data_IF_420328494859
#
_entry.id   IF_420328494859
#
_cell.length_a   1.000
_cell.length_b   1.000
_cell.length_c   1.000
_cell.angle_alpha   90.00
_cell.angle_beta   90.00
_cell.angle_gamma   90.00
#
_symmetry.space_group_name_H-M   'P 1'
#
loop_
_entity.id
_entity.type
_entity.pdbx_description
1 polymer ?
#
# COMPACT_ATOMS: atom_id res chain seq x y z
N UNK A 1 0.08 -20.47 15.69
CA UNK A 1 1.59 -20.69 14.35
C UNK A 1 2.54 -19.61 15.06
N UNK A 2 2.35 -18.41 15.35
CA UNK A 2 3.65 -17.51 15.63
C UNK A 2 3.10 -16.62 16.48
N UNK A 3 3.07 -16.40 17.85
CA UNK A 3 2.47 -15.17 18.94
C UNK A 3 3.58 -13.97 18.87
N UNK A 4 4.37 -13.81 18.26
CA UNK A 4 5.58 -12.60 18.38
C UNK A 4 5.84 -12.13 17.14
N UNK A 5 5.10 -12.92 15.76
CA UNK A 5 5.35 -11.75 14.42
C UNK A 5 4.77 -10.58 14.59
N UNK A 6 5.35 -9.84 13.68
CA UNK A 6 4.68 -8.38 13.71
C UNK A 6 4.64 -8.51 11.81
N UNK A 7 3.58 -7.75 11.54
CA UNK A 7 2.68 -7.82 10.31
C UNK A 7 2.91 -6.30 9.63
N UNK A 8 3.54 -5.75 8.30
CA UNK A 8 3.36 -5.18 7.95
C UNK A 8 2.23 -5.13 7.09
N UNK A 9 1.53 -4.20 6.73
CA UNK A 9 0.27 -4.28 6.16
C UNK A 9 0.48 -2.75 4.99
N UNK A 10 0.88 -3.35 4.14
CA UNK A 10 1.59 -2.29 2.90
C UNK A 10 -0.10 -1.93 2.58
N UNK A 11 -0.12 -0.57 2.24
CA UNK A 11 -1.62 0.55 1.97
C UNK A 11 -1.52 1.55 0.94
N UNK A 12 -1.92 1.48 0.12
CA UNK A 12 -2.07 2.45 -1.24
C UNK A 12 -3.32 2.82 -1.78
N UNK A 13 -3.59 3.94 -2.28
CA UNK A 13 -4.45 4.47 -2.41
C UNK A 13 -5.91 3.75 -3.21
N UNK A 14 -6.74 3.41 -2.39
CA UNK A 14 -8.03 2.58 -3.16
C UNK A 14 -7.99 2.54 -4.37
N UNK A 15 -8.26 3.68 -5.01
CA UNK A 15 -8.51 3.69 -6.73
C UNK A 15 -7.70 3.21 -7.47
N UNK A 16 -6.08 3.43 -6.91
CA UNK A 16 -5.14 3.27 -7.36
C UNK A 16 -4.77 1.43 -7.51
N UNK A 17 -5.26 0.95 -6.35
CA UNK A 17 -5.07 -0.46 -6.23
C UNK A 17 -6.55 -1.27 -7.41
N UNK A 18 -7.32 -0.58 -6.99
CA UNK A 18 -8.67 -1.10 -8.07
C UNK A 18 -8.54 -0.89 -9.23
N UNK A 19 -7.79 -0.01 -9.77
CA UNK A 19 -7.35 0.55 -11.15
C UNK A 19 -6.61 -0.53 -12.04
N UNK A 20 -5.50 -0.84 -10.90
CA UNK A 20 -4.43 -1.71 -11.10
C UNK A 20 -4.87 -3.47 -11.39
N UNK A 21 -5.81 -3.31 -10.09
CA UNK A 21 -6.08 -4.74 -10.60
C UNK A 21 -7.27 -4.95 -11.92
N UNK A 22 -8.13 -4.02 -11.88
CA UNK A 22 -8.93 -4.01 -13.19
C UNK A 22 -8.01 -4.47 -14.39
N UNK A 23 -7.35 -3.60 -14.75
CA UNK A 23 -6.60 -3.23 -16.30
C UNK A 23 -5.47 -4.27 -16.22
N UNK A 24 -4.88 -4.77 -15.77
CA UNK A 24 -3.88 -5.87 -15.05
C UNK A 24 -4.16 -7.51 -15.59
N UNK A 25 -3.75 -8.05 -16.33
CA UNK A 25 -4.06 -10.06 -16.66
C UNK A 25 -3.33 -10.35 -15.50
N UNK A 26 -4.33 -10.19 -13.96
CA UNK A 26 -4.15 -11.40 -13.29
C UNK A 26 -4.70 -13.00 -13.49
N UNK A 27 -3.86 -13.91 -12.98
CA UNK A 27 -3.99 -15.24 -12.89
C UNK A 27 -5.77 -15.69 -12.81
N UNK A 28 -6.16 -16.63 -13.25
CA UNK A 28 -7.67 -16.70 -13.20
C UNK A 28 -7.87 -17.09 -11.37
N UNK A 29 -7.39 -17.69 -10.81
CA UNK A 29 -7.77 -17.54 -9.38
C UNK A 29 -8.22 -16.39 -9.11
N UNK A 30 -8.04 -14.85 -9.74
CA UNK A 30 -8.61 -13.71 -9.24
C UNK A 30 -9.77 -13.01 -10.58
N UNK A 31 -9.97 -13.97 -10.68
CA UNK A 31 -11.39 -13.18 -11.77
C UNK A 31 -12.44 -13.16 -11.24
N UNK A 32 -12.89 -13.93 -10.03
CA UNK A 32 -14.19 -13.74 -9.08
C UNK A 32 -14.78 -12.55 -8.65
N UNK A 33 -13.36 -11.99 -8.40
CA UNK A 33 -13.58 -10.16 -7.79
C UNK A 33 -13.53 -9.02 -8.64
N UNK A 34 -13.21 -9.49 -10.22
CA UNK A 34 -12.34 -8.13 -11.09
C UNK A 34 -13.36 -8.64 -12.41
N UNK A 35 -14.11 -9.12 -12.34
CA UNK A 35 -15.19 -9.20 -13.11
C UNK A 35 -16.09 -7.45 -13.78
N UNK A 36 -16.28 -6.87 -12.86
CA UNK A 36 -16.67 -5.51 -12.89
C UNK A 36 -16.05 -4.51 -11.68
N UNK A 37 -16.76 -3.50 -12.11
CA UNK A 37 -16.13 -2.20 -11.28
C UNK A 37 -16.57 -2.27 -9.62
N UNK A 38 -17.88 -2.33 -9.80
CA UNK A 38 -18.35 -2.47 -8.61
C UNK A 38 -18.50 -3.71 -7.38
N UNK A 39 -18.00 -5.02 -8.02
CA UNK A 39 -17.68 -6.51 -7.37
C UNK A 39 -16.33 -5.91 -6.80
N UNK A 40 -15.77 -5.69 -7.34
CA UNK A 40 -14.14 -5.07 -7.33
C UNK A 40 -14.42 -4.12 -6.20
N UNK A 41 -15.08 -2.74 -6.38
CA UNK A 41 -15.25 -2.29 -5.24
C UNK A 41 -15.82 -2.45 -4.31
N UNK A 42 -16.52 -3.34 -4.00
CA UNK A 42 -16.89 -4.75 -2.39
C UNK A 42 -16.34 -5.58 -2.22
N UNK A 43 -15.43 -5.67 -2.76
CA UNK A 43 -14.28 -6.75 -2.91
C UNK A 43 -13.32 -5.89 -1.70
N UNK A 44 -12.53 -5.00 -2.39
CA UNK A 44 -11.67 -3.80 -1.61
C UNK A 44 -12.48 -3.29 -0.09
N UNK A 45 -13.40 -3.08 -0.15
CA UNK A 45 -14.37 -2.34 0.85
C UNK A 45 -14.34 -3.08 2.07
N UNK A 46 -14.68 -4.91 2.12
CA UNK A 46 -14.57 -6.08 2.66
C UNK A 46 -12.97 -5.84 3.27
N UNK A 47 -12.41 -6.40 2.16
CA UNK A 47 -10.63 -5.98 2.55
C UNK A 47 -10.45 -4.92 3.87
N UNK A 48 -10.80 -3.76 3.41
CA UNK A 48 -10.27 -2.57 4.65
C UNK A 48 -10.94 -2.58 5.78
N UNK A 49 -12.41 -3.21 5.80
CA UNK A 49 -12.94 -3.42 6.68
C UNK A 49 -12.10 -4.66 7.77
N UNK A 50 -11.76 -5.78 7.30
CA UNK A 50 -10.98 -6.65 7.56
C UNK A 50 -9.91 -6.33 8.45
N UNK A 51 -9.04 -5.68 7.82
CA UNK A 51 -7.72 -5.41 8.38
C UNK A 51 -8.23 -4.33 9.59
N UNK A 52 -9.12 -3.19 9.39
CA UNK A 52 -9.13 -2.41 10.47
C UNK A 52 -10.25 -3.44 11.75
N UNK A 53 -11.07 -4.38 11.88
CA UNK A 53 -11.17 -5.13 12.70
C UNK A 53 -9.44 -5.81 13.57
N UNK A 54 -8.63 -6.27 12.47
CA UNK A 54 -7.67 -6.88 12.81
C UNK A 54 -6.34 -6.06 13.33
N UNK A 55 -6.85 -4.63 13.41
CA UNK A 55 -5.48 -3.37 13.64
C UNK A 55 -6.53 -3.02 14.76
N UNK A 56 -7.64 -3.76 14.97
CA UNK A 56 -8.05 -3.22 16.43
C UNK A 56 -8.17 -3.91 17.69
N UNK A 57 -7.96 -5.40 17.10
CA UNK A 57 -7.71 -6.55 17.89
C UNK A 57 -6.33 -7.10 18.35
N UNK A 58 -4.82 -6.73 17.55
CA UNK A 58 -3.65 -6.91 17.86
C UNK A 58 -3.21 -5.47 17.72
N UNK A 59 -3.16 -4.30 18.65
CA UNK A 59 -2.52 -3.14 18.75
C UNK A 59 -1.28 -3.58 18.55
N UNK A 60 -0.65 -2.91 17.51
CA UNK A 60 0.92 -2.76 17.57
C UNK A 60 1.83 -3.84 17.38
N UNK A 61 0.77 -4.79 16.63
CA UNK A 61 1.41 -6.08 15.82
C UNK A 61 0.99 -5.54 14.34
N UNK A 62 -0.02 -4.95 13.55
CA UNK A 62 -0.03 -4.74 12.83
C UNK A 62 0.49 -3.25 12.49
N UNK A 63 1.60 -3.03 11.56
CA UNK A 63 1.91 -1.66 10.90
C UNK A 63 1.68 -1.13 9.52
N UNK A 64 0.91 -0.40 9.40
CA UNK A 64 0.34 -0.17 8.07
C UNK A 64 1.72 0.86 7.48
N UNK A 65 1.54 0.71 6.18
CA UNK A 65 3.16 0.83 5.50
C UNK A 65 1.84 1.93 4.19
N UNK A 66 2.21 3.28 3.99
CA UNK A 66 1.78 3.44 2.88
C UNK A 66 2.23 4.16 2.09
N UNK A 67 1.72 3.24 0.74
CA UNK A 67 3.02 3.25 -0.16
C UNK A 67 3.22 4.83 -0.74
N UNK A 68 2.47 5.89 -0.72
CA UNK A 68 2.66 7.81 -0.59
C UNK A 68 3.78 7.73 0.26
N UNK A 69 3.47 7.28 1.09
CA UNK A 69 4.58 7.88 2.57
C UNK A 69 5.89 7.31 2.39
N UNK A 70 5.94 6.52 2.24
CA UNK A 70 6.80 5.53 2.17
C UNK A 70 8.13 5.89 0.60
N UNK A 71 7.38 6.21 -0.60
CA UNK A 71 7.85 7.17 -1.98
C UNK A 71 8.40 8.36 -1.14
N UNK A 72 7.75 9.26 -0.76
CA UNK A 72 8.27 10.76 -0.10
C UNK A 72 9.54 10.61 0.89
N UNK A 73 9.35 9.58 2.11
CA UNK A 73 10.19 9.63 2.89
C UNK A 73 10.73 8.40 3.34
N UNK A 74 11.36 7.86 2.44
CA UNK A 74 11.81 6.30 2.07
C UNK A 74 12.84 5.89 3.21
N UNK A 75 13.40 6.79 4.05
CA UNK A 75 14.33 6.78 5.61
C UNK A 75 13.62 6.66 6.53
N UNK A 76 12.78 8.07 6.31
CA UNK A 76 12.08 7.50 7.62
C UNK A 76 11.28 6.28 7.80
N UNK A 77 10.56 6.19 6.89
CA UNK A 77 9.81 4.87 7.17
C UNK A 77 10.59 3.44 7.30
N UNK A 78 11.47 3.31 6.54
CA UNK A 78 12.74 2.59 6.42
C UNK A 78 12.91 2.56 7.85
N UNK A 79 13.17 3.41 8.67
CA UNK A 79 13.87 3.18 10.06
C UNK A 79 12.45 2.19 10.73
N UNK A 80 11.36 3.25 11.08
CA UNK A 80 10.18 3.08 11.69
C UNK A 80 9.84 1.38 11.47
N UNK A 81 10.14 0.68 10.23
CA UNK A 81 10.07 -0.14 9.94
C UNK A 81 10.35 -1.26 10.71
N UNK A 82 11.87 -1.15 10.46
CA UNK A 82 12.88 -1.72 11.09
C UNK A 82 13.19 -1.83 12.81
N UNK A 83 12.88 -0.70 13.02
CA UNK A 83 12.37 -0.30 14.83
C UNK A 83 10.71 -1.44 15.21
N UNK A 84 9.75 -1.26 14.62
CA UNK A 84 8.42 -2.02 14.93
C UNK A 84 8.82 -3.66 14.59
N UNK A 85 9.83 -4.17 13.71
CA UNK A 85 10.50 -5.24 14.39
C UNK A 85 11.31 -5.85 15.46
N UNK A 86 12.21 -4.74 15.92
CA UNK A 86 12.99 -4.62 16.74
C UNK A 86 14.44 -5.22 16.70
N UNK A 87 14.57 -4.32 15.43
CA UNK A 87 16.37 -4.98 14.93
C UNK A 87 17.15 -3.78 14.82
N UNK A 88 18.14 -4.09 15.10
CA UNK A 88 19.16 -2.52 14.51
C UNK A 88 19.42 -1.93 13.46
N UNK A 89 19.31 -0.92 13.67
CA UNK A 89 19.28 0.08 12.05
C UNK A 89 20.55 -0.49 11.59
N UNK A 90 20.70 -0.71 9.84
CA UNK A 90 21.73 -1.30 9.35
C UNK A 90 21.08 -0.39 7.87
N UNK A 91 23.00 0.46 7.38
CA UNK A 91 22.63 0.89 6.57
C UNK A 91 22.21 0.56 4.87
N UNK A 92 22.49 -0.68 5.44
CA UNK A 92 22.77 -1.63 3.89
C UNK A 92 20.83 -2.27 3.85
N UNK A 93 19.72 -1.87 4.73
CA UNK A 93 18.79 -1.28 4.57
C UNK A 93 17.96 -0.34 3.40
N UNK A 94 18.92 0.79 3.11
CA UNK A 94 19.10 1.74 2.02
C UNK A 94 19.66 1.57 0.55
N UNK A 95 20.39 0.45 0.53
CA UNK A 95 21.34 0.33 -0.48
C UNK A 95 20.17 -1.59 -1.03
N UNK A 96 20.26 -1.23 -2.36
CA UNK A 96 19.07 -2.05 -3.01
C UNK A 96 20.47 -3.64 -3.28
N UNK A 97 20.43 -4.92 -2.80
CA UNK A 97 21.32 -5.50 -3.46
C UNK A 97 21.00 -6.24 -4.24
N UNK A 98 21.41 -6.83 -5.35
CA UNK A 98 21.16 -7.05 -6.33
C UNK A 98 19.72 -7.05 -7.04
N UNK A 99 19.72 -5.94 -7.77
CA UNK A 99 18.73 -5.98 -9.14
C UNK A 99 18.12 -7.27 -9.52
N UNK A 100 18.36 -7.96 -10.49
CA UNK A 100 18.53 -8.94 -11.49
C UNK A 100 17.57 -10.29 -10.52
N UNK A 101 17.52 -10.12 -8.96
CA UNK A 101 17.10 -10.91 -8.32
C UNK A 101 15.41 -11.45 -9.44
N UNK A 102 15.44 -12.91 -9.83
CA UNK A 102 14.44 -13.37 -10.20
C UNK A 102 12.78 -12.68 -9.29
N UNK A 103 12.72 -11.86 -9.43
CA UNK A 103 10.73 -11.60 -8.65
C UNK A 103 10.05 -12.13 -9.42
N UNK A 104 9.77 -13.33 -9.35
CA UNK A 104 8.43 -13.70 -10.41
C UNK A 104 6.86 -13.14 -10.17
N UNK A 105 6.71 -11.75 -10.39
CA UNK A 105 5.12 -11.21 -9.59
C UNK A 105 5.15 -10.51 -10.91
N UNK A 106 3.95 -10.13 -11.26
CA UNK A 106 3.36 -8.92 -12.27
C UNK A 106 3.96 -7.21 -11.45
N UNK A 107 4.52 -7.59 -10.26
CA UNK A 107 5.64 -6.30 -10.50
C UNK A 107 7.00 -6.55 -10.01
N UNK A 108 7.63 -7.53 -10.78
CA UNK A 108 8.59 -7.88 -10.75
C UNK A 108 9.55 -6.53 -11.74
N UNK A 109 8.86 -5.93 -12.97
CA UNK A 109 9.65 -5.12 -13.55
C UNK A 109 9.41 -3.97 -12.66
N UNK A 110 8.57 -3.73 -12.03
CA UNK A 110 8.48 -2.60 -11.04
C UNK A 110 9.25 -2.53 -9.77
N UNK A 111 9.77 -3.71 -9.01
CA UNK A 111 10.38 -3.64 -8.28
C UNK A 111 11.95 -3.48 -8.76
N UNK A 112 12.24 -3.74 -9.76
CA UNK A 112 13.62 -3.71 -10.86
C UNK A 112 13.61 -2.20 -10.73
N UNK A 113 12.80 -0.96 -10.74
CA UNK A 113 13.01 0.23 -10.23
C UNK A 113 13.58 0.93 -9.38
N UNK A 114 14.55 2.19 -8.81
CA UNK A 114 14.35 2.92 -7.89
C UNK A 114 12.89 3.47 -7.53
N UNK A 115 12.69 3.53 -6.09
CA UNK A 115 11.22 3.60 -5.63
C UNK A 115 10.79 4.77 -6.44
N UNK A 116 9.06 4.67 -7.10
CA UNK A 116 8.98 5.76 -7.81
C UNK A 116 7.87 6.27 -7.61
N UNK A 117 7.40 7.53 -7.72
CA UNK A 117 6.34 8.35 -7.83
C UNK A 117 5.09 7.83 -9.03
N UNK A 118 5.89 7.40 -9.87
CA UNK A 118 4.91 7.01 -11.26
C UNK A 118 3.51 6.36 -11.26
N UNK A 119 3.68 5.69 -10.13
CA UNK A 119 2.53 4.83 -9.63
C UNK A 119 1.07 5.28 -9.51
N UNK A 120 1.52 6.55 -8.92
CA UNK A 120 0.78 7.09 -7.60
C UNK A 120 0.30 8.33 -8.46
N UNK A 121 -1.47 7.84 -8.85
CA UNK A 121 -2.83 8.95 -9.33
C UNK A 121 -2.95 7.99 -10.34
N UNK A 122 -2.25 7.15 -11.40
CA UNK A 122 -2.52 6.43 -12.18
C UNK A 122 -4.15 6.57 -12.38
N UNK A 123 -4.64 6.08 -11.31
CA UNK A 123 -6.47 6.09 -11.52
C UNK A 123 -7.55 7.18 -12.29
N UNK A 124 -6.37 8.55 -12.36
CA UNK A 124 -6.80 10.03 -12.59
C UNK A 124 -7.10 9.53 -13.65
N UNK A 125 -6.23 9.00 -14.79
CA UNK A 125 -6.33 8.65 -16.13
C UNK A 125 -7.45 8.21 -16.29
N UNK A 126 -8.60 7.27 -15.53
CA UNK A 126 -9.46 6.58 -16.10
C UNK A 126 -10.73 7.06 -15.11
N UNK A 127 -10.18 8.46 -14.72
CA UNK A 127 -11.49 8.80 -13.48
C UNK A 127 -12.41 8.82 -13.64
N UNK A 128 -13.17 9.29 -15.44
CA UNK A 128 -14.21 9.27 -15.71
C UNK A 128 -15.41 7.63 -16.29
N UNK A 129 -14.50 6.75 -16.11
CA UNK A 129 -14.92 5.72 -16.27
C UNK A 129 -14.96 4.61 -14.72
N UNK A 130 -14.45 5.12 -13.79
CA UNK A 130 -14.17 4.63 -12.36
C UNK A 130 -15.66 4.99 -11.21
N UNK A 131 -16.75 5.88 -11.71
CA UNK A 131 -18.22 5.84 -11.20
C UNK A 131 -18.65 4.78 -10.44
N UNK A 132 -18.43 3.36 -10.87
CA UNK A 132 -19.20 2.35 -10.20
C UNK A 132 -18.37 1.65 -8.93
N UNK A 133 -16.62 1.83 -9.35
CA UNK A 133 -15.72 1.41 -7.96
C UNK A 133 -16.04 2.76 -7.25
N UNK A 134 -16.03 3.66 -7.44
CA UNK A 134 -15.92 4.72 -6.56
C UNK A 134 -17.20 4.69 -5.72
N UNK A 135 -18.52 4.67 -6.37
CA UNK A 135 -19.95 4.22 -5.40
C UNK A 135 -19.24 3.09 -4.24
N UNK A 136 -18.93 1.69 -5.11
CA UNK A 136 -18.93 0.57 -4.50
C UNK A 136 -17.31 1.26 -3.02
N UNK A 137 -17.08 1.73 -3.28
CA UNK A 137 -15.74 2.19 -2.86
C UNK A 137 -16.21 2.94 -1.19
N UNK A 138 -17.15 3.65 -1.61
CA UNK A 138 -17.72 4.62 -0.58
C UNK A 138 -17.12 5.43 0.14
N UNK A 139 -16.92 5.20 1.59
CA UNK A 139 -15.78 6.47 2.43
C UNK A 139 -14.53 5.63 2.85
N UNK A 140 -14.16 4.69 1.80
CA UNK A 140 -12.78 3.82 2.04
C UNK A 140 -11.80 4.74 1.23
N UNK A 141 -12.01 5.86 0.03
CA UNK A 141 -11.25 6.53 -0.46
C UNK A 141 -11.18 8.20 0.29
N UNK A 142 -11.97 8.47 0.98
CA UNK A 142 -11.96 9.63 1.96
C UNK A 142 -11.52 8.96 3.43
N UNK A 143 -11.54 8.18 3.75
CA UNK A 143 -10.65 7.41 5.15
C UNK A 143 -9.22 7.63 4.76
N UNK A 144 -9.09 6.76 3.56
CA UNK A 144 -7.73 6.46 3.31
C UNK A 144 -6.61 8.12 3.17
N UNK A 145 -7.20 9.32 2.04
CA UNK A 145 -6.75 10.72 2.24
C UNK A 145 -6.40 11.24 3.36
N UNK A 146 -7.92 10.96 3.94
CA UNK A 146 -7.46 11.72 5.81
C UNK A 146 -6.42 11.04 6.62
N UNK A 147 -6.30 9.84 6.31
CA UNK A 147 -4.87 9.14 7.17
C UNK A 147 -3.77 9.46 6.51
N UNK A 148 -3.79 9.71 5.06
CA UNK A 148 -2.42 9.46 4.80
C UNK A 148 -2.39 11.49 5.13
N UNK A 149 -3.21 12.43 4.79
CA UNK A 149 -2.24 13.59 5.55
C UNK A 149 -2.09 13.67 6.63
N UNK A 150 -3.00 12.97 8.07
CA UNK A 150 -2.12 12.94 8.97
C UNK A 150 -1.15 12.75 9.47
N UNK A 151 -0.84 11.56 8.59
CA UNK A 151 0.62 11.22 8.27
C UNK A 151 1.76 12.26 8.06
N UNK A 152 1.21 13.01 6.84
CA UNK A 152 2.07 13.91 6.74
C UNK A 152 2.00 15.11 7.37
N UNK A 153 1.34 15.31 8.06
CA UNK A 153 0.83 16.44 9.17
C UNK A 153 2.25 16.39 10.67
N UNK A 154 2.49 14.86 10.83
CA UNK A 154 3.13 14.48 11.62
C UNK A 154 4.57 13.93 11.54
N UNK A 155 5.10 14.76 10.15
CA UNK A 155 6.49 14.34 9.16
C UNK A 155 7.36 15.25 10.23
N UNK A 156 8.24 14.71 10.63
CA UNK A 156 9.49 15.61 11.72
C UNK A 156 9.68 16.50 10.41
N UNK A 157 9.70 18.30 10.57
CA UNK A 157 10.35 19.25 10.38
C UNK A 157 11.63 19.16 9.82
N UNK A 158 12.79 18.38 9.53
CA UNK A 158 13.86 18.27 9.22
C UNK A 158 14.28 19.62 9.29
N UNK A 159 14.73 20.27 10.23
CA UNK A 159 15.60 21.76 10.37
C UNK A 159 16.75 20.75 9.79
N UNK A 160 17.48 21.48 8.45
CA UNK A 160 18.44 21.33 7.92
C UNK A 160 19.39 22.12 8.74
N UNK A 161 20.75 20.86 9.74
CA UNK A 161 21.44 20.82 9.66
C UNK A 161 23.05 20.60 8.88
#
# INVERSE_FOLDING_TARGET
LFPKARIFHCRRHPLDVCSSIYTNGMTPAHNYYKSDLETLGRYFSAYDDHMAFWNHLFPGRIREVFYEDLIANQELNSRAMIDHVGLPWDDRVMTRDNPDGVVKTLSAWQVRQPVYASAMGKWKRYENHLGPLIEALGDKVATYETALEAIGKDAPTMEAG
#
